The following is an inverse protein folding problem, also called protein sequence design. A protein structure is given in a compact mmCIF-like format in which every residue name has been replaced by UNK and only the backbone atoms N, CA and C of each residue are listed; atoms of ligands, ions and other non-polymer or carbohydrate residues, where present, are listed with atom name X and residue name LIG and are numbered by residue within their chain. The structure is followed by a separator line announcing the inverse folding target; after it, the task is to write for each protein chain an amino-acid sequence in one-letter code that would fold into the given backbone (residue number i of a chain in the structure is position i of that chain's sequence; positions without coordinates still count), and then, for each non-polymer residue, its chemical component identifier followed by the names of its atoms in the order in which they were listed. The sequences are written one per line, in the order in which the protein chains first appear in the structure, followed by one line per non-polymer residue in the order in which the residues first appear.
data_IF_621276914659
#
_entry.id   IF_621276914659
#
_cell.length_a   1.000
_cell.length_b   1.000
_cell.length_c   1.000
_cell.angle_alpha   90.00
_cell.angle_beta   90.00
_cell.angle_gamma   90.00
#
_symmetry.space_group_name_H-M   'P 1'
#
loop_
_entity.id
_entity.type
_entity.pdbx_description
1 polymer ?
#
# COMPACT_ATOMS: atom_id res chain seq x y z
N UNK A 1 -7.91 7.91 -9.21
CA UNK A 1 -7.39 7.38 -8.18
C UNK A 1 -6.28 8.17 -7.87
N UNK A 2 -6.36 7.94 -6.83
CA UNK A 2 -3.95 8.44 -6.63
C UNK A 2 -3.26 7.43 -6.76
N UNK A 3 -1.90 7.78 -7.23
CA UNK A 3 -0.63 6.49 -7.55
C UNK A 3 -0.42 5.63 -6.04
N UNK A 4 -0.59 6.41 -5.09
CA UNK A 4 -0.73 5.54 -3.86
C UNK A 4 -1.86 4.97 -3.14
N UNK A 5 -2.99 5.13 -3.59
CA UNK A 5 -4.19 3.85 -3.51
C UNK A 5 -4.01 2.69 -4.69
N UNK A 6 -3.39 3.11 -5.63
CA UNK A 6 -3.22 2.18 -6.98
C UNK A 6 -1.92 1.12 -6.39
N UNK A 7 -1.31 1.76 -5.47
CA UNK A 7 -0.27 0.81 -5.26
C UNK A 7 -0.79 -0.23 -4.12
N UNK A 8 -1.51 1.23 -2.97
CA UNK A 8 -2.12 0.31 -1.92
C UNK A 8 -2.83 -1.11 -2.54
N UNK A 9 -3.59 -1.34 -3.68
CA UNK A 9 -4.49 -2.09 -3.87
C UNK A 9 -3.73 -3.05 -4.93
N UNK A 10 -2.59 -2.69 -5.32
CA UNK A 10 -1.22 -3.56 -5.74
C UNK A 10 -0.80 -4.78 -4.55
N UNK A 11 -0.67 -4.01 -3.33
CA UNK A 11 0.00 -4.44 -2.22
C UNK A 11 -1.30 -5.70 -1.74
N UNK A 12 -2.04 -4.68 -1.46
CA UNK A 12 -3.15 -5.84 -1.06
C UNK A 12 -3.52 -7.22 -1.93
N UNK A 13 -3.09 -6.99 -2.89
CA UNK A 13 -3.83 -8.55 -4.19
C UNK A 13 -2.36 -8.64 -3.88
N UNK A 14 -1.53 -8.66 -3.86
CA UNK A 14 0.06 -9.58 -3.48
C UNK A 14 -0.53 -10.03 -2.57
N UNK A 15 -0.71 -9.75 -1.06
CA UNK A 15 -1.18 -9.79 -0.03
C UNK A 15 -2.18 -11.57 -0.23
N UNK A 16 -3.14 -11.10 -1.03
CA UNK A 16 -3.69 -12.01 -1.18
C UNK A 16 -4.04 -13.06 -1.68
N UNK A 17 -2.72 -13.44 -2.39
CA UNK A 17 -2.22 -14.43 -3.30
C UNK A 17 -0.83 -15.04 -2.62
N UNK A 18 -0.51 -14.61 -1.80
CA UNK A 18 0.64 -15.07 -0.54
C UNK A 18 -0.54 -15.80 0.49
N UNK A 19 -1.84 -15.47 0.93
CA UNK A 19 -2.66 -16.24 1.80
C UNK A 19 -3.04 -17.24 0.99
N UNK A 20 -3.36 -17.19 -0.42
CA UNK A 20 -3.71 -18.61 -0.72
C UNK A 20 -2.91 -19.45 -1.07
N UNK A 21 -2.00 -18.80 -1.49
CA UNK A 21 -0.72 -19.92 -2.00
C UNK A 21 0.90 -20.07 -1.64
N UNK A 22 0.44 -19.42 0.09
CA UNK A 22 1.54 -19.79 0.60
C UNK A 22 2.96 -18.62 0.59
N UNK A 23 3.68 -18.29 1.41
CA UNK A 23 4.88 -17.88 1.17
C UNK A 23 5.86 -18.32 0.64
N UNK A 24 5.61 -19.85 0.51
CA UNK A 24 7.31 -21.00 -0.58
C UNK A 24 6.04 -21.71 -0.86
N UNK A 25 6.59 -22.28 -2.19
CA UNK A 25 5.87 -23.65 -3.13
C UNK A 25 6.99 -24.19 -3.02
N UNK A 26 6.87 -25.38 -3.02
CA UNK A 26 8.03 -26.48 -2.80
C UNK A 26 7.72 -27.53 -4.26
N UNK A 27 8.42 -27.76 -5.43
CA UNK A 27 8.57 -28.05 -6.43
C UNK A 27 9.69 -28.99 -6.79
N UNK A 28 9.41 -30.27 -6.34
CA UNK A 28 10.47 -31.55 -6.07
C UNK A 28 11.62 -30.86 -5.29
N UNK A 29 12.67 -31.16 -5.44
CA UNK A 29 14.15 -30.43 -4.01
C UNK A 29 13.98 -28.91 -4.48
N UNK A 30 13.44 -28.34 -5.47
CA UNK A 30 13.33 -26.98 -5.11
C UNK A 30 12.42 -26.16 -4.52
N UNK A 31 12.90 -25.23 -3.57
CA UNK A 31 12.00 -24.58 -2.83
C UNK A 31 12.28 -23.20 -3.65
N UNK A 32 10.56 -22.56 -3.70
CA UNK A 32 10.40 -21.28 -4.11
C UNK A 32 10.09 -20.53 -3.16
N UNK A 33 10.21 -19.30 -2.59
CA UNK A 33 10.05 -18.28 -2.01
C UNK A 33 9.28 -16.99 -2.79
N UNK A 34 7.75 -17.12 -2.38
CA UNK A 34 6.98 -16.30 -3.47
C UNK A 34 7.37 -14.76 -2.67
N UNK A 35 7.11 -14.72 -1.28
CA UNK A 35 7.16 -13.70 -1.47
C UNK A 35 7.26 -13.13 0.38
N UNK A 36 7.85 -12.22 1.17
CA UNK A 36 7.49 -12.12 2.80
C UNK A 36 6.35 -11.52 2.91
N UNK A 37 5.80 -11.73 3.71
CA UNK A 37 4.12 -11.69 4.54
C UNK A 37 4.37 -10.38 5.22
N UNK A 38 5.17 -10.36 5.62
CA UNK A 38 6.08 -9.54 6.56
C UNK A 38 6.49 -7.87 5.95
N UNK A 39 7.01 -8.23 4.63
CA UNK A 39 7.75 -6.69 4.50
C UNK A 39 6.42 -6.07 3.50
N UNK A 40 5.29 -7.17 2.82
CA UNK A 40 4.02 -6.42 2.20
C UNK A 40 3.22 -5.98 3.50
N UNK A 41 3.03 -6.24 4.10
CA UNK A 41 2.05 -5.68 5.56
C UNK A 41 2.86 -4.31 6.15
N UNK A 42 3.86 -4.23 6.23
CA UNK A 42 5.13 -2.83 6.51
C UNK A 42 4.38 -1.79 4.90
N UNK A 43 4.54 -2.17 3.64
CA UNK A 43 4.14 -1.70 2.59
C UNK A 43 2.74 -0.83 2.77
N UNK A 44 1.80 -2.03 3.19
CA UNK A 44 0.81 -1.71 3.52
C UNK A 44 0.28 -0.48 4.39
N UNK A 45 1.00 -0.32 5.46
CA UNK A 45 0.77 0.39 6.75
C UNK A 45 1.24 1.56 6.21
N UNK A 46 2.53 1.51 5.32
CA UNK A 46 2.84 2.83 4.95
C UNK A 46 2.55 3.97 3.59
N UNK A 47 2.14 2.96 2.83
CA UNK A 47 1.01 3.48 2.11
C UNK A 47 -0.36 4.02 2.51
N UNK A 48 -0.64 3.17 3.25
CA UNK A 48 -1.76 3.98 3.86
C UNK A 48 -2.19 4.96 4.53
N UNK A 49 -0.58 4.91 5.30
CA UNK A 49 -0.57 6.69 5.85
C UNK A 49 -0.09 7.46 4.96
N UNK A 50 0.84 7.24 3.42
CA UNK A 50 0.49 8.06 2.54
C UNK A 50 -0.60 8.61 1.78
N UNK A 51 -1.61 7.66 1.46
CA UNK A 51 -2.74 8.19 1.23
C UNK A 51 -3.65 9.19 2.24
N UNK A 52 -3.61 8.62 3.23
CA UNK A 52 -4.01 9.82 4.50
C UNK A 52 -3.26 11.44 4.44
N UNK A 53 -2.20 11.12 4.21
CA UNK A 53 -1.23 12.38 4.20
C UNK A 53 -1.91 13.02 2.74
N UNK A 54 -1.90 12.82 1.61
CA UNK A 54 -2.27 13.08 0.91
C UNK A 54 -3.79 13.82 1.07
N UNK A 55 -4.58 13.18 1.14
CA UNK A 55 -6.10 13.47 1.52
C UNK A 55 -5.94 14.85 2.75
N UNK A 56 -5.16 14.65 3.85
CA UNK A 56 -4.86 16.00 4.44
C UNK A 56 -4.46 17.26 3.98
N UNK A 57 -3.15 16.94 3.34
CA UNK A 57 -2.94 18.00 2.16
C UNK A 57 -3.83 18.76 0.90
N UNK A 58 -4.54 17.61 0.56
CA UNK A 58 -5.74 18.26 -0.32
C UNK A 58 -7.13 18.75 0.47
N UNK A 59 -7.35 18.62 1.29
CA UNK A 59 -8.34 19.55 2.11
C UNK A 59 -7.46 21.03 3.19
N UNK A 60 -6.20 20.56 3.51
CA UNK A 60 -5.42 21.72 3.86
C UNK A 60 -5.02 23.00 3.33
N UNK A 61 -5.26 22.62 1.91
CA UNK A 61 -5.31 23.54 0.72
C UNK A 61 -6.40 25.15 0.27
N UNK A 62 -7.48 24.74 0.70
CA UNK A 62 -8.76 24.74 0.33
C UNK A 62 -9.09 26.35 1.38
N UNK A 63 -8.23 27.08 2.48
CA UNK A 63 -8.55 28.39 3.26
C UNK A 63 -7.38 29.27 2.52
N UNK A 64 -7.47 29.58 1.26
CA UNK A 64 -7.33 30.77 0.74
C UNK A 64 -8.25 31.87 1.67
N UNK A 65 -8.26 32.32 2.63
CA UNK A 65 -9.02 33.33 3.83
C UNK A 65 -8.57 34.67 2.64
N UNK A 66 -9.56 35.69 2.23
CA UNK A 66 -9.45 36.37 1.54
C UNK A 66 -9.21 37.71 3.02
N UNK A 67 -7.82 37.74 3.48
CA UNK A 67 -7.96 38.58 4.21
C UNK A 67 -7.46 40.01 3.88
N UNK A 68 -8.87 40.96 4.36
CA UNK A 68 -9.04 42.46 3.77
C UNK A 68 -8.27 42.90 4.01
N UNK A 69 -7.51 44.11 3.15
CA UNK A 69 -7.94 45.30 3.09
C UNK A 69 -7.39 46.00 1.79
#
# INVERSE_FOLDING_TARGET
MTQAQEQLAAVQAAIAKVLKGGQSVRYGDRQVTRADLGMLRKLEKDYSAQVQAEQQKKRGRNRISYMSI
#
